data_IF_863180115003
#
_entry.id   IF_863180115003
#
_cell.length_a   1.000
_cell.length_b   1.000
_cell.length_c   1.000
_cell.angle_alpha   90.00
_cell.angle_beta   90.00
_cell.angle_gamma   90.00
#
_symmetry.space_group_name_H-M   'P 1'
#
loop_
_entity.id
_entity.type
_entity.pdbx_description
1 polymer ?
#
# COMPACT_ATOMS: atom_id res chain seq x y z
N UNK A 1 12.82 0.86 -3.97
CA UNK A 1 11.98 2.05 -3.77
C UNK A 1 12.20 3.52 -3.23
N UNK A 2 11.76 4.42 -3.31
CA UNK A 2 11.53 5.40 -2.17
C UNK A 2 11.54 5.43 -1.01
N UNK A 3 12.26 5.86 -0.40
CA UNK A 3 12.85 6.01 1.37
C UNK A 3 11.38 6.89 1.73
N UNK A 4 11.02 7.55 1.28
CA UNK A 4 9.11 8.48 1.52
C UNK A 4 8.21 7.25 1.88
N UNK A 5 7.94 6.59 0.50
CA UNK A 5 7.13 5.51 0.15
C UNK A 5 7.00 4.68 1.72
N UNK A 6 8.22 3.84 1.42
CA UNK A 6 8.33 2.96 2.68
C UNK A 6 8.30 3.86 4.05
N UNK A 7 8.61 4.25 4.42
CA UNK A 7 8.56 5.42 5.44
C UNK A 7 6.57 5.47 5.97
N UNK A 8 5.97 5.94 4.60
CA UNK A 8 4.67 5.70 4.89
C UNK A 8 3.83 4.33 5.04
N UNK A 9 4.30 3.50 4.37
CA UNK A 9 4.09 2.27 4.29
C UNK A 9 3.99 1.51 5.82
N UNK A 10 5.35 1.50 5.84
CA UNK A 10 6.41 0.80 7.56
C UNK A 10 4.97 1.61 8.94
N UNK A 11 5.01 2.90 8.73
CA UNK A 11 4.34 3.91 9.80
C UNK A 11 2.53 3.53 9.54
N UNK A 12 1.85 3.42 8.30
CA UNK A 12 0.69 2.99 8.57
C UNK A 12 0.03 1.23 8.86
N UNK A 13 0.91 0.34 7.96
CA UNK A 13 0.72 -1.01 8.78
C UNK A 13 1.23 -1.29 10.35
N UNK A 14 2.46 -0.42 10.65
CA UNK A 14 2.28 -0.67 11.92
C UNK A 14 1.37 -0.43 12.88
N UNK A 15 0.16 0.96 12.73
CA UNK A 15 -0.74 1.38 13.18
C UNK A 15 -2.02 0.52 12.85
N UNK A 16 -1.83 -0.30 11.86
CA UNK A 16 -3.52 -1.03 11.67
C UNK A 16 -2.80 -2.31 12.64
N UNK A 17 -1.77 -2.78 12.44
CA UNK A 17 -1.54 -4.01 13.33
C UNK A 17 -1.76 -4.09 14.85
N UNK A 18 -1.17 -3.02 15.22
CA UNK A 18 -1.17 -2.68 16.43
C UNK A 18 -2.66 -2.09 17.06
N UNK A 19 -3.35 -1.30 16.20
CA UNK A 19 -4.86 -0.58 16.56
C UNK A 19 -5.63 -1.96 16.57
N UNK A 20 -5.15 -3.58 15.72
CA UNK A 20 -5.82 -4.84 15.99
C UNK A 20 -5.39 -5.74 17.43
N UNK A 21 -4.28 -4.94 17.84
CA UNK A 21 -3.82 -5.66 18.78
C UNK A 21 -3.83 -5.00 19.91
N UNK A 22 -4.37 -3.80 20.03
CA UNK A 22 -5.14 -3.39 21.23
C UNK A 22 -6.30 -4.04 21.48
N UNK A 23 -7.27 -4.11 20.68
CA UNK A 23 -8.50 -5.22 20.89
C UNK A 23 -8.22 -6.49 21.19
N UNK A 24 -7.24 -7.03 21.38
CA UNK A 24 -7.41 -8.73 21.53
C UNK A 24 -6.19 -8.88 22.69
N UNK A 25 -6.08 -9.36 24.00
CA UNK A 25 -5.25 -9.52 24.68
C UNK A 25 -3.63 -9.19 24.99
N UNK A 26 -3.23 -8.45 26.59
CA UNK A 26 -2.17 -8.39 26.30
C UNK A 26 -0.76 -8.87 26.88
N UNK A 27 0.17 -9.97 26.04
CA UNK A 27 0.85 -10.78 26.39
C UNK A 27 1.54 -11.04 25.20
N UNK A 28 3.23 -10.98 25.73
CA UNK A 28 3.99 -10.73 25.06
C UNK A 28 4.67 -11.74 23.83
N UNK A 29 3.91 -13.09 23.71
CA UNK A 29 3.95 -13.26 22.43
C UNK A 29 2.55 -13.09 21.67
N UNK A 30 1.96 -12.92 22.04
CA UNK A 30 1.17 -12.02 20.96
C UNK A 30 1.38 -10.57 20.07
N UNK A 31 2.35 -9.83 20.93
CA UNK A 31 3.07 -8.92 20.64
C UNK A 31 4.18 -9.15 19.94
N UNK A 32 4.70 -10.20 19.99
CA UNK A 32 6.16 -10.53 18.83
C UNK A 32 5.17 -11.48 17.75
N UNK A 33 4.13 -12.01 17.85
CA UNK A 33 3.44 -12.16 16.70
C UNK A 33 3.14 -11.16 15.91
N UNK A 34 2.58 -10.13 16.56
CA UNK A 34 2.30 -8.91 15.57
C UNK A 34 2.96 -8.52 14.99
N UNK A 35 4.70 -8.29 15.63
CA UNK A 35 5.38 -7.99 14.56
C UNK A 35 5.93 -8.22 14.02
N UNK A 36 6.13 -9.84 13.75
CA UNK A 36 6.44 -10.50 12.80
C UNK A 36 5.20 -10.41 11.37
N UNK A 37 3.70 -10.12 11.79
CA UNK A 37 2.82 -10.01 10.57
C UNK A 37 2.70 -8.69 10.02
N UNK A 38 3.55 -7.80 10.77
CA UNK A 38 3.49 -6.27 10.31
C UNK A 38 4.64 -6.34 9.52
N UNK A 39 6.13 -6.71 10.06
CA UNK A 39 7.08 -6.65 8.62
C UNK A 39 6.56 -7.98 7.14
N UNK A 40 6.56 -9.07 7.68
CA UNK A 40 5.84 -9.60 6.47
C UNK A 40 4.81 -9.08 5.44
N UNK A 41 3.80 -7.91 6.42
CA UNK A 41 3.13 -7.25 5.80
C UNK A 41 4.29 -5.95 4.73
N UNK A 42 4.93 -5.34 5.14
CA UNK A 42 5.89 -4.37 4.65
C UNK A 42 6.66 -4.68 3.58
N UNK A 43 7.41 -5.98 3.84
CA UNK A 43 8.54 -6.61 2.45
C UNK A 43 7.28 -7.22 1.42
N UNK A 44 6.20 -7.79 1.87
CA UNK A 44 4.65 -8.01 0.60
C UNK A 44 4.64 -6.43 -0.22
N UNK A 45 4.26 -5.35 0.71
CA UNK A 45 4.18 -3.85 0.06
C UNK A 45 5.28 -4.03 -0.96
N UNK A 46 6.21 -3.67 -0.29
CA UNK A 46 7.97 -3.39 -0.69
C UNK A 46 8.13 -3.54 -2.07
N UNK A 47 8.30 -5.11 -2.52
CA UNK A 47 8.10 -5.74 -3.00
C UNK A 47 7.06 -5.98 -4.29
N UNK A 48 6.20 -6.15 -4.02
CA UNK A 48 5.14 -5.62 -4.96
C UNK A 48 5.30 -4.36 -5.41
N UNK A 49 5.20 -3.31 -4.66
CA UNK A 49 5.15 -1.47 -5.65
C UNK A 49 5.86 -1.59 -6.22
N UNK A 50 7.55 -2.57 -5.83
CA UNK A 50 8.84 -2.03 -6.92
C UNK A 50 8.94 -2.68 -7.79
N UNK A 51 8.27 -3.97 -8.18
CA UNK A 51 7.53 -4.45 -9.47
C UNK A 51 6.87 -3.67 -10.32
N UNK A 52 5.77 -3.61 -9.41
CA UNK A 52 4.42 -2.34 -10.02
C UNK A 52 5.17 -1.05 -10.78
N UNK A 53 5.77 -0.75 -10.08
CA UNK A 53 6.89 0.93 -10.54
C UNK A 53 7.33 0.70 -11.80
N UNK A 54 8.45 -0.45 -11.09
CA UNK A 54 9.12 -0.94 -12.67
C UNK A 54 8.39 -1.65 -14.11
N UNK A 55 7.59 -2.22 -13.59
CA UNK A 55 6.34 -2.59 -14.73
C UNK A 55 6.12 -1.46 -15.58
N UNK A 56 5.55 -0.33 -14.91
CA UNK A 56 5.14 0.84 -15.30
C UNK A 56 5.59 1.26 -15.82
N UNK A 57 6.75 2.09 -15.51
CA UNK A 57 8.35 3.07 -16.07
C UNK A 57 8.67 2.15 -17.43
N UNK A 58 8.58 1.04 -17.85
CA UNK A 58 8.69 0.02 -18.93
C UNK A 58 7.87 0.27 -19.94
N UNK A 59 6.72 0.04 -19.55
CA UNK A 59 5.58 -0.49 -20.04
C UNK A 59 4.78 0.20 -20.68
N UNK A 60 4.37 1.47 -19.64
CA UNK A 60 3.43 2.56 -19.82
C UNK A 60 2.08 2.82 -19.73
N UNK A 61 1.73 1.16 -19.55
CA UNK A 61 0.28 0.81 -19.77
C UNK A 61 -0.60 1.06 -18.79
N UNK A 62 -1.39 1.95 -19.20
CA UNK A 62 -2.14 2.75 -18.13
C UNK A 62 -3.57 1.35 -17.93
N UNK A 63 -4.19 0.49 -18.26
CA UNK A 63 -4.68 -0.50 -17.87
C UNK A 63 -4.39 -1.61 -17.16
N UNK A 64 -2.90 -1.95 -17.64
CA UNK A 64 -1.94 -2.99 -16.45
C UNK A 64 -2.10 -2.27 -15.30
N UNK A 65 -1.09 -1.05 -14.85
CA UNK A 65 -1.64 -0.07 -13.40
C UNK A 65 -2.86 -0.47 -12.73
N UNK A 66 -3.74 0.26 -13.56
CA UNK A 66 -4.90 0.11 -12.80
C UNK A 66 -5.93 -1.63 -12.50
N UNK A 67 -5.12 -2.30 -13.03
CA UNK A 67 -5.53 -3.97 -12.12
C UNK A 67 -4.53 -3.87 -11.32
N UNK A 68 -2.99 -3.74 -11.38
CA UNK A 68 -2.39 -3.74 -10.90
C UNK A 68 -3.01 -2.89 -9.21
N UNK A 69 -3.14 -1.52 -9.15
CA UNK A 69 -3.70 -1.26 -8.14
C UNK A 69 -4.91 -1.72 -7.40
N UNK A 70 -5.82 -2.01 -8.11
CA UNK A 70 -6.76 -2.63 -7.92
C UNK A 70 -6.35 -4.09 -6.72
N UNK A 71 -5.69 -4.59 -7.41
CA UNK A 71 -4.91 -5.97 -6.27
C UNK A 71 -4.59 -5.32 -5.26
N UNK A 72 -3.60 -4.76 -5.40
CA UNK A 72 -3.03 -3.66 -4.18
C UNK A 72 -3.87 -3.12 -3.08
N UNK A 73 -4.74 -2.68 -3.61
CA UNK A 73 -5.80 -1.97 -2.77
C UNK A 73 -6.54 -2.93 -1.47
N UNK A 74 -6.60 -4.49 -2.36
CA UNK A 74 -7.03 -5.50 -1.42
C UNK A 74 -6.18 -6.71 -0.46
N UNK A 75 -4.98 -5.43 -0.53
CA UNK A 75 -4.22 -6.10 0.29
C UNK A 75 -4.28 -5.62 2.17
N UNK A 76 -4.04 -6.75 2.52
CA UNK A 76 -4.05 -6.50 4.72
C UNK A 76 -3.37 -4.77 5.18
N UNK A 77 -4.13 -4.15 5.37
CA UNK A 77 -3.72 -3.33 6.34
C UNK A 77 -3.70 -2.01 5.11
N UNK A 78 -3.97 -2.49 3.54
CA UNK A 78 -3.99 -1.25 2.45
C UNK A 78 -4.78 -0.23 2.84
N UNK A 79 -4.61 0.96 3.22
CA UNK A 79 -5.52 2.05 3.37
C UNK A 79 -5.45 3.21 2.61
N UNK A 80 -6.34 4.52 2.76
CA UNK A 80 -6.67 5.38 1.99
C UNK A 80 -4.61 6.23 1.61
N UNK A 81 -3.96 6.42 2.53
CA UNK A 81 -2.99 7.18 2.60
C UNK A 81 -1.87 6.25 1.95
N UNK A 82 -1.72 5.18 1.98
CA UNK A 82 -0.58 4.34 1.54
C UNK A 82 -0.81 4.37 -0.07
N UNK A 83 -2.59 4.11 -0.44
CA UNK A 83 -2.66 4.29 -2.03
C UNK A 83 -2.33 5.69 -2.12
N UNK A 84 -2.92 6.99 -1.96
CA UNK A 84 -2.51 8.40 -1.80
C UNK A 84 -0.68 8.29 -2.14
N UNK A 85 -0.18 7.56 -1.65
CA UNK A 85 1.36 7.89 -1.11
C UNK A 85 1.91 7.24 -2.87
N UNK A 86 1.16 5.95 -3.20
CA UNK A 86 1.74 4.84 -4.06
C UNK A 86 1.15 5.89 -5.31
N UNK A 87 0.28 6.58 -5.58
CA UNK A 87 -0.26 7.07 -6.72
C UNK A 87 0.59 8.72 -6.74
N UNK A 88 0.90 9.10 -5.78
CA UNK A 88 2.16 10.66 -5.90
C UNK A 88 3.15 10.17 -6.45
N UNK A 89 3.89 8.59 -6.07
CA UNK A 89 5.30 8.17 -6.85
C UNK A 89 4.81 7.75 -8.30
N UNK A 90 3.51 7.26 -8.78
CA UNK A 90 3.49 7.02 -9.94
C UNK A 90 3.33 8.06 -11.04
N UNK A 91 2.90 9.46 -10.24
CA UNK A 91 2.59 10.82 -11.66
C UNK A 91 3.99 11.17 -11.18
N UNK A 92 4.72 11.10 -10.48
CA UNK A 92 6.28 11.45 -10.69
C UNK A 92 6.89 11.31 -11.62
N UNK A 93 6.50 9.61 -12.55
CA UNK A 93 6.86 8.83 -13.79
C UNK A 93 6.64 9.26 -14.41
N UNK A 94 5.06 9.58 -14.44
CA UNK A 94 3.98 9.94 -15.57
C UNK A 94 2.97 10.94 -14.94
N UNK A 95 3.13 11.93 -15.05
CA UNK A 95 2.15 13.15 -14.58
C UNK A 95 0.54 13.32 -15.72
N UNK A 96 0.42 12.44 -16.58
CA UNK A 96 -0.56 12.08 -17.50
C UNK A 96 -1.54 11.53 -16.92
N UNK A 97 -1.05 10.41 -15.95
CA UNK A 97 -1.72 9.38 -15.05
C UNK A 97 -3.10 10.04 -14.05
N UNK A 98 -4.27 10.23 -15.02
CA UNK A 98 -6.02 10.66 -14.09
C UNK A 98 -5.88 9.62 -12.84
N UNK A 99 -6.33 10.13 -11.79
CA UNK A 99 -6.80 9.42 -10.68
C UNK A 99 -7.84 10.26 -10.23
N UNK A 100 -8.05 11.39 -11.05
CA UNK A 100 -9.94 12.12 -10.64
C UNK A 100 -10.46 11.49 -11.28
N UNK A 101 -10.45 10.50 -12.47
CA UNK A 101 -11.77 10.29 -12.94
C UNK A 101 -12.69 9.17 -12.15
N UNK A 102 -13.64 9.07 -12.39
CA UNK A 102 -14.44 8.29 -11.95
C UNK A 102 -14.52 6.80 -11.67
N UNK A 103 -13.81 6.16 -12.78
CA UNK A 103 -12.77 4.39 -12.95
C UNK A 103 -11.73 4.52 -11.53
N UNK A 104 -11.39 5.61 -11.25
CA UNK A 104 -9.79 5.49 -10.32
C UNK A 104 -10.53 6.32 -8.88
N UNK A 105 -12.15 6.71 -8.37
CA UNK A 105 -12.54 7.02 -6.99
C UNK A 105 -12.46 5.42 -6.66
N UNK A 106 -13.31 4.53 -6.42
CA UNK A 106 -12.84 3.31 -6.31
C UNK A 106 -11.53 2.95 -5.37
N UNK A 107 -10.67 3.66 -5.98
CA UNK A 107 -8.89 3.13 -5.53
C UNK A 107 -9.18 3.96 -4.03
N UNK A 108 -9.83 4.52 -3.85
CA UNK A 108 -9.15 5.87 -2.53
C UNK A 108 -10.33 5.07 -1.33
N UNK A 109 -11.64 4.36 -1.86
CA UNK A 109 -12.77 4.11 -0.92
C UNK A 109 -12.25 2.84 0.14
N UNK A 110 -12.04 2.83 0.95
CA UNK A 110 -12.03 2.11 1.96
C UNK A 110 -12.95 2.09 3.42
N UNK A 111 -13.32 0.86 3.66
CA UNK A 111 -14.12 0.36 4.65
C UNK A 111 -13.31 0.92 6.05
N UNK A 112 -14.34 2.11 6.61
CA UNK A 112 -13.53 2.29 8.28
C UNK A 112 -13.61 1.35 9.43
#
# INVERSE_FOLDING_TARGET
MNKFLSDTIEKELKAFYFKAFRRRSKNLETLDLIKECYLDQIDLFNDYLEQLLKSFKEKRSKNLLLEDLIKFKNFEGCNKKIMKSVVSEIKKIDESVDFESDETKDLFEFDD
#
